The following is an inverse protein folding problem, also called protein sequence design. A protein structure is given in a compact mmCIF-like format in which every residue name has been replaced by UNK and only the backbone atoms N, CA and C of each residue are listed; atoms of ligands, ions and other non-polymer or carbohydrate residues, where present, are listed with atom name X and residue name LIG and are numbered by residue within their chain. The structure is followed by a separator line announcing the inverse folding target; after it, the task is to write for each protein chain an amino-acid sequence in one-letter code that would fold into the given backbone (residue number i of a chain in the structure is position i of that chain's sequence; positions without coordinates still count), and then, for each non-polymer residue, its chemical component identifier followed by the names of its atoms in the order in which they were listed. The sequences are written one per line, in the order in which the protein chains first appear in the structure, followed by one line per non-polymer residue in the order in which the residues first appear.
data_IF_579818887689
#
_entry.id   IF_579818887689
#
_cell.length_a   1.000
_cell.length_b   1.000
_cell.length_c   1.000
_cell.angle_alpha   90.00
_cell.angle_beta   90.00
_cell.angle_gamma   90.00
#
_symmetry.space_group_name_H-M   'P 1'
#
loop_
_entity.id
_entity.type
_entity.pdbx_description
1 polymer ?
#
# COMPACT_ATOMS: atom_id res chain seq x y z
N UNK A 1 -14.54 -26.94 -12.84
CA UNK A 1 -13.45 -26.65 -12.10
C UNK A 1 -13.97 -24.46 -11.96
N UNK A 2 -13.96 -23.77 -11.32
CA UNK A 2 -14.16 -22.35 -11.81
C UNK A 2 -12.52 -21.88 -11.97
N UNK A 3 -12.45 -21.44 -12.93
CA UNK A 3 -10.85 -21.15 -13.56
C UNK A 3 -10.25 -20.19 -12.73
N UNK A 4 -9.79 -20.06 -11.73
CA UNK A 4 -8.78 -18.99 -10.81
C UNK A 4 -8.10 -18.25 -11.52
N UNK A 5 -8.73 -16.90 -11.80
CA UNK A 5 -7.66 -16.13 -12.31
C UNK A 5 -6.53 -15.40 -11.95
N UNK A 6 -5.50 -15.02 -12.36
CA UNK A 6 -3.94 -15.57 -12.25
C UNK A 6 -3.81 -13.80 -11.69
N UNK A 7 -3.43 -13.86 -10.28
CA UNK A 7 -3.60 -12.25 -9.81
C UNK A 7 -4.45 -11.73 -9.20
N UNK A 8 -5.99 -12.48 -8.81
CA UNK A 8 -6.91 -12.57 -8.16
C UNK A 8 -6.62 -13.25 -6.17
N UNK A 9 -7.24 -12.39 -5.67
CA UNK A 9 -7.12 -12.25 -3.94
C UNK A 9 -7.08 -14.03 -3.89
N UNK A 10 -8.04 -14.95 -4.59
CA UNK A 10 -8.68 -16.21 -4.74
C UNK A 10 -6.99 -17.07 -5.46
N UNK A 11 -6.33 -16.27 -6.00
CA UNK A 11 -4.96 -17.01 -6.74
C UNK A 11 -4.23 -16.66 -6.02
N UNK A 12 -3.64 -15.44 -4.85
CA UNK A 12 -2.36 -14.88 -3.93
C UNK A 12 -2.76 -16.34 -3.18
N UNK A 13 -4.05 -16.10 -2.60
CA UNK A 13 -4.39 -17.02 -1.38
C UNK A 13 -4.05 -18.74 -0.93
N UNK A 14 -3.57 -19.11 -2.28
CA UNK A 14 -3.68 -20.46 -2.20
C UNK A 14 -2.41 -21.11 -1.60
N UNK A 15 -1.19 -20.58 -1.26
CA UNK A 15 -0.29 -20.92 -0.46
C UNK A 15 -0.61 -19.88 0.50
N UNK A 16 0.07 -20.82 2.00
CA UNK A 16 0.52 -19.53 3.21
C UNK A 16 1.18 -20.17 3.94
N UNK A 17 2.21 -19.62 4.14
CA UNK A 17 3.94 -20.03 4.46
C UNK A 17 3.40 -19.30 6.16
N UNK A 18 4.49 -20.19 6.87
CA UNK A 18 4.48 -20.28 8.15
C UNK A 18 5.41 -18.51 8.15
N UNK A 19 4.78 -17.90 9.38
CA UNK A 19 5.24 -16.44 9.81
C UNK A 19 6.77 -16.99 10.67
N UNK A 20 7.98 -16.67 10.28
CA UNK A 20 9.05 -17.04 10.72
C UNK A 20 9.21 -15.14 11.74
N UNK A 21 9.78 -15.23 12.58
CA UNK A 21 9.85 -14.17 13.59
C UNK A 21 8.63 -13.21 13.99
N UNK A 22 7.17 -13.71 14.45
CA UNK A 22 6.54 -12.84 14.10
C UNK A 22 6.60 -11.74 15.48
N UNK A 23 7.52 -11.67 16.00
CA UNK A 23 7.23 -10.43 17.18
C UNK A 23 8.37 -9.73 16.45
N UNK A 24 9.09 -9.57 15.47
CA UNK A 24 10.30 -9.08 14.77
C UNK A 24 9.94 -7.85 14.08
N UNK A 25 9.97 -6.44 14.76
CA UNK A 25 9.49 -5.33 14.14
C UNK A 25 10.47 -5.28 12.52
N UNK A 26 9.76 -4.79 11.85
CA UNK A 26 9.62 -4.72 10.40
C UNK A 26 9.53 -3.60 10.19
N UNK A 27 10.41 -2.67 9.06
CA UNK A 27 10.25 -1.74 8.03
C UNK A 27 9.78 -2.71 6.95
N UNK A 28 8.57 -2.31 6.67
CA UNK A 28 8.72 -2.56 4.40
C UNK A 28 9.52 -1.12 3.97
N UNK A 29 10.57 -1.22 3.04
CA UNK A 29 11.15 -0.15 2.39
C UNK A 29 10.78 0.46 1.63
N UNK A 30 9.73 -0.48 0.93
CA UNK A 30 9.20 -0.03 -0.70
C UNK A 30 7.63 -0.67 -0.71
N UNK A 31 6.79 0.45 -0.76
CA UNK A 31 5.01 0.08 -1.35
C UNK A 31 5.00 1.48 -2.24
N UNK A 32 3.79 1.05 -3.14
CA UNK A 32 3.51 2.26 -4.32
C UNK A 32 2.05 2.24 -3.64
N UNK A 33 1.08 3.58 -3.61
CA UNK A 33 -0.25 3.46 -3.83
C UNK A 33 -1.04 4.30 -4.80
N UNK A 34 -1.87 3.58 -4.92
CA UNK A 34 -2.95 3.41 -6.31
C UNK A 34 -4.19 3.67 -6.16
N UNK A 35 -5.12 4.24 -7.15
CA UNK A 35 -6.13 4.50 -7.67
C UNK A 35 -6.72 3.52 -8.59
N UNK A 36 -7.56 2.99 -9.19
CA UNK A 36 -7.91 2.71 -10.09
C UNK A 36 -7.07 1.86 -11.50
N UNK A 37 -5.86 1.67 -10.76
CA UNK A 37 -4.53 0.82 -11.86
C UNK A 37 -4.71 -0.17 -11.85
N UNK A 38 -4.28 -0.78 -13.03
CA UNK A 38 -4.44 -2.30 -13.19
C UNK A 38 -6.12 -3.11 -13.29
N UNK A 39 -6.61 -2.09 -13.08
CA UNK A 39 -7.95 -2.44 -12.56
C UNK A 39 -8.30 -2.20 -11.32
N UNK A 40 -7.77 -1.73 -10.69
CA UNK A 40 -7.60 -2.36 -8.57
C UNK A 40 -7.49 -1.30 -8.35
N UNK A 41 -7.72 -0.56 -7.01
CA UNK A 41 -6.97 -0.15 -5.77
C UNK A 41 -5.58 -0.79 -5.25
N UNK A 42 -4.99 -0.08 -4.85
CA UNK A 42 -4.28 -0.38 -3.71
C UNK A 42 -3.88 0.97 -2.77
N UNK A 43 -4.78 1.25 -1.49
CA UNK A 43 -4.89 2.22 -0.74
C UNK A 43 -4.63 2.02 0.24
N UNK A 44 -4.66 2.27 1.81
CA UNK A 44 -4.53 2.10 3.16
C UNK A 44 -5.05 0.41 3.28
N UNK A 45 -6.60 0.69 3.00
CA UNK A 45 -6.74 -0.80 3.44
C UNK A 45 -6.12 -1.74 2.86
N UNK A 46 -5.87 -1.64 1.39
CA UNK A 46 -5.65 -3.16 0.90
C UNK A 46 -3.80 -3.28 1.30
N UNK A 47 -3.16 -2.17 1.88
CA UNK A 47 -1.76 -1.61 1.90
C UNK A 47 -1.81 -2.68 3.99
N UNK A 48 -2.59 -2.90 4.59
CA UNK A 48 -3.14 -3.23 5.92
C UNK A 48 -3.30 -4.42 5.86
N UNK A 49 -4.41 -5.03 4.52
CA UNK A 49 -4.55 -6.38 4.62
C UNK A 49 -3.28 -6.87 4.19
N UNK A 50 -2.32 -6.37 3.78
CA UNK A 50 -0.82 -6.92 3.34
C UNK A 50 -0.04 -7.28 4.59
N UNK A 51 0.18 -5.69 5.04
CA UNK A 51 0.99 -5.72 6.29
C UNK A 51 0.46 -6.27 7.62
N UNK A 52 -0.74 -6.84 7.82
CA UNK A 52 -1.34 -7.04 8.77
C UNK A 52 -1.40 -8.75 8.44
N UNK A 53 -1.10 -9.70 7.79
CA UNK A 53 -1.38 -10.64 7.00
C UNK A 53 -0.19 -12.02 8.22
N UNK A 54 0.68 -11.14 8.78
CA UNK A 54 1.60 -12.16 9.83
C UNK A 54 2.65 -11.62 10.70
N UNK A 55 3.12 -11.20 9.52
CA UNK A 55 5.02 -10.25 10.14
C UNK A 55 4.21 -8.91 10.52
N UNK A 56 5.14 -8.61 11.71
CA UNK A 56 4.87 -7.48 12.43
C UNK A 56 5.63 -6.09 11.69
N UNK A 57 4.94 -5.69 10.52
CA UNK A 57 5.31 -4.40 9.71
C UNK A 57 4.20 -3.25 10.57
N UNK A 58 5.67 -2.69 11.11
CA UNK A 58 5.17 -1.75 12.21
C UNK A 58 5.28 0.03 11.21
N UNK A 59 5.93 0.27 9.97
CA UNK A 59 6.14 1.11 9.40
C UNK A 59 6.38 0.58 7.62
N UNK A 60 6.02 1.69 7.06
CA UNK A 60 6.73 1.43 5.66
C UNK A 60 6.80 2.50 4.68
N UNK A 61 7.57 2.77 3.89
CA UNK A 61 7.91 3.84 3.03
C UNK A 61 7.26 4.27 1.42
N UNK A 62 6.62 4.82 1.23
CA UNK A 62 5.74 5.21 0.25
C UNK A 62 7.38 5.31 -0.90
N UNK A 63 6.91 4.96 -2.16
CA UNK A 63 7.67 5.15 -3.20
C UNK A 63 6.92 5.71 -4.58
N UNK A 64 7.66 7.16 -5.06
CA UNK A 64 6.45 7.57 -5.83
C UNK A 64 6.22 6.82 -7.41
N UNK A 65 5.16 6.76 -7.90
CA UNK A 65 4.54 5.60 -8.56
C UNK A 65 3.64 6.38 -9.91
N UNK A 66 3.50 8.13 -9.76
CA UNK A 66 2.90 8.78 -10.82
C UNK A 66 1.21 8.51 -10.71
N UNK A 67 1.05 8.21 -9.28
CA UNK A 67 -0.49 8.27 -9.09
C UNK A 67 -0.92 9.68 -8.16
N UNK A 68 -2.02 9.75 -8.80
CA UNK A 68 -2.62 11.08 -7.81
C UNK A 68 -1.72 12.38 -8.46
N UNK A 69 -1.59 12.54 -9.79
CA UNK A 69 -1.33 13.99 -10.38
C UNK A 69 -2.09 14.97 -10.52
N UNK A 70 -2.22 15.98 -9.94
CA UNK A 70 -3.08 16.73 -10.83
C UNK A 70 -3.55 16.75 -11.95
N UNK A 71 -4.93 16.92 -12.40
CA UNK A 71 -5.54 16.65 -13.90
C UNK A 71 -5.47 18.15 -14.57
N UNK A 72 -5.17 19.19 -14.01
CA UNK A 72 -5.37 20.43 -13.98
C UNK A 72 -4.26 21.58 -13.57
N UNK A 73 -3.61 22.46 -14.44
CA UNK A 73 -2.51 23.18 -13.91
C UNK A 73 -0.93 23.09 -14.67
N UNK A 74 -0.35 23.86 -14.56
CA UNK A 74 1.35 23.78 -14.63
C UNK A 74 1.62 22.24 -14.73
N UNK A 75 1.61 21.89 -16.17
CA UNK A 75 2.74 20.38 -15.95
C UNK A 75 3.82 19.80 -15.42
N UNK A 76 4.53 21.07 -15.34
CA UNK A 76 5.84 21.13 -13.70
C UNK A 76 5.21 20.52 -12.95
N UNK A 77 4.06 20.98 -12.44
CA UNK A 77 3.40 21.23 -10.93
C UNK A 77 2.15 19.89 -10.59
N UNK A 78 1.88 19.16 -11.61
CA UNK A 78 1.01 18.44 -11.23
C UNK A 78 1.38 16.96 -10.88
N UNK A 79 2.81 16.51 -10.64
CA UNK A 79 3.30 15.93 -9.76
C UNK A 79 3.54 16.16 -8.15
N UNK A 80 2.99 17.39 -7.94
CA UNK A 80 2.60 17.61 -6.23
C UNK A 80 1.10 16.91 -5.62
N UNK A 81 0.48 16.61 -7.02
CA UNK A 81 -1.08 15.82 -6.45
C UNK A 81 -0.85 14.79 -5.49
N UNK A 82 0.44 14.32 -5.78
CA UNK A 82 1.53 12.79 -5.53
C UNK A 82 1.20 12.94 -3.74
N UNK A 83 2.45 14.41 -3.73
CA UNK A 83 3.36 14.49 -2.52
C UNK A 83 1.86 14.93 -1.59
N UNK A 84 0.34 15.32 -1.91
CA UNK A 84 0.17 15.79 -1.05
C UNK A 84 -1.27 14.74 -0.18
N UNK A 85 -1.54 14.20 -1.41
CA UNK A 85 -2.34 12.65 -1.25
C UNK A 85 -1.48 12.16 -0.20
N UNK A 86 -0.35 11.21 -0.44
CA UNK A 86 0.56 10.48 0.46
C UNK A 86 0.70 11.20 1.21
N UNK A 87 0.77 12.61 1.45
CA UNK A 87 1.14 13.14 2.90
C UNK A 87 -0.16 13.13 3.93
N UNK A 88 -1.07 13.09 3.31
CA UNK A 88 -2.32 12.72 4.27
C UNK A 88 -2.67 11.45 4.18
N UNK A 89 -2.36 10.36 3.57
CA UNK A 89 -2.14 9.02 4.04
C UNK A 89 -1.21 8.78 5.09
N UNK A 90 -0.04 9.51 5.20
CA UNK A 90 0.65 9.32 6.05
C UNK A 90 0.19 10.18 7.60
N UNK A 91 -0.76 11.31 7.22
CA UNK A 91 -1.83 11.28 8.47
C UNK A 91 -2.09 10.31 9.06
N UNK A 92 -3.06 9.72 8.36
CA UNK A 92 -4.13 9.03 8.42
C UNK A 92 -3.77 7.61 9.13
N UNK A 93 -2.71 7.55 8.34
CA UNK A 93 -2.27 5.95 9.07
C UNK A 93 -1.23 5.97 10.12
N UNK A 94 -0.88 7.22 10.91
CA UNK A 94 -0.17 7.61 12.17
C UNK A 94 -1.16 7.33 13.26
N UNK A 95 -2.72 7.93 12.81
CA UNK A 95 -3.65 7.74 13.72
C UNK A 95 -4.21 6.27 13.94
N UNK A 96 -3.95 5.47 13.25
CA UNK A 96 -4.37 4.18 13.74
C UNK A 96 -3.59 2.91 14.14
N UNK A 97 -3.60 2.70 15.58
CA UNK A 97 -2.22 2.27 16.58
C UNK A 97 -2.09 0.44 16.04
N UNK A 98 -3.20 0.22 15.12
CA UNK A 98 -3.65 -1.19 14.98
C UNK A 98 -2.51 -1.19 13.45
N UNK A 99 -2.17 -0.66 12.76
CA UNK A 99 -1.68 -1.20 11.53
C UNK A 99 -0.64 -0.24 11.44
N UNK A 100 0.60 -1.19 10.23
CA UNK A 100 1.59 -0.28 9.77
C UNK A 100 0.94 1.09 9.57
N UNK A 101 2.45 2.40 10.07
CA UNK A 101 2.12 3.52 9.54
C UNK A 101 2.71 4.08 8.45
N UNK A 102 2.21 4.28 7.04
CA UNK A 102 3.34 5.04 6.28
C UNK A 102 4.00 6.46 6.23
N UNK A 103 5.13 6.08 6.30
CA UNK A 103 6.11 7.24 6.05
C UNK A 103 5.98 7.59 4.89
N UNK A 104 6.58 8.93 4.30
CA UNK A 104 6.64 10.05 2.98
C UNK A 104 7.22 11.19 3.49
#
# INVERSE_FOLDING_TARGET
MVEIEAGSDEWLGQVQEDIIDPERLIIDPHHHLWKKRFGRNYLLPELWGDTGSGHNIVKTLFVECMAFYYREGPDHLRPVGETEYITDCCKQSALDPNNATVAG
#
